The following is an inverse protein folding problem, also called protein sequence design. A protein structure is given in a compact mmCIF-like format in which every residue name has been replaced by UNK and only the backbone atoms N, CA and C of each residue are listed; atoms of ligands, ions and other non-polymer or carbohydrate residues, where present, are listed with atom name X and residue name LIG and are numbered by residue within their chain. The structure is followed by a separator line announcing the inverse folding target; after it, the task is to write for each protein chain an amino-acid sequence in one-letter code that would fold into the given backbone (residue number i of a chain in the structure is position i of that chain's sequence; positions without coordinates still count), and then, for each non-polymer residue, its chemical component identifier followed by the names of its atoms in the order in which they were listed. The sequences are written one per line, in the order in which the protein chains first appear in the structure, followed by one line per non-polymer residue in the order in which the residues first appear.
data_IF_623940096642
#
_entry.id   IF_623940096642
#
_cell.length_a   1.000
_cell.length_b   1.000
_cell.length_c   1.000
_cell.angle_alpha   90.00
_cell.angle_beta   90.00
_cell.angle_gamma   90.00
#
_symmetry.space_group_name_H-M   'P 1'
#
loop_
_entity.id
_entity.type
_entity.pdbx_description
1 polymer ?
#
# COMPACT_ATOMS: atom_id res chain seq x y z
N UNK A 1 -0.30 -28.56 30.47
CA UNK A 1 -0.77 -27.57 30.62
C UNK A 1 -0.03 -26.80 29.55
N UNK A 2 -0.97 -25.68 29.12
CA UNK A 2 -0.54 -24.70 27.54
C UNK A 2 0.47 -24.15 28.17
N UNK A 3 1.02 -23.25 27.06
CA UNK A 3 2.03 -22.27 27.02
C UNK A 3 1.21 -21.37 27.51
N UNK A 4 1.70 -19.98 28.20
CA UNK A 4 1.34 -19.18 28.60
C UNK A 4 0.95 -18.25 27.22
N UNK A 5 -0.26 -17.38 27.61
CA UNK A 5 -1.16 -16.79 26.45
C UNK A 5 -0.02 -16.13 26.08
N UNK A 6 0.32 -15.81 24.98
CA UNK A 6 1.53 -14.27 24.38
C UNK A 6 0.44 -13.44 24.50
N UNK A 7 0.82 -12.14 25.18
CA UNK A 7 -0.29 -10.95 24.95
C UNK A 7 0.15 -10.19 23.86
N UNK A 8 -1.13 -10.20 23.18
CA UNK A 8 -1.19 -9.53 21.96
C UNK A 8 -0.80 -7.78 22.06
N UNK A 9 -0.20 -7.18 21.68
CA UNK A 9 -0.45 -5.52 22.27
C UNK A 9 -0.65 -5.24 21.10
N UNK A 10 -1.16 -4.07 21.20
CA UNK A 10 -2.05 -3.19 20.46
C UNK A 10 -1.28 -2.45 19.35
N UNK A 11 -0.40 -1.82 19.98
CA UNK A 11 0.35 -0.95 18.97
C UNK A 11 1.22 -2.23 17.56
N UNK A 12 1.68 -3.08 18.36
CA UNK A 12 2.58 -3.75 17.58
C UNK A 12 1.23 -4.32 16.56
N UNK A 13 0.06 -4.64 16.86
CA UNK A 13 -1.44 -5.26 16.12
C UNK A 13 -1.10 -4.14 15.08
N UNK A 14 -1.67 -3.19 15.47
CA UNK A 14 -1.65 -2.10 14.64
C UNK A 14 -0.67 -1.64 13.48
N UNK A 15 0.74 -1.60 13.99
CA UNK A 15 2.00 -1.72 12.94
C UNK A 15 1.77 -2.64 11.45
N UNK A 16 1.15 -3.81 12.33
CA UNK A 16 1.68 -4.69 11.35
C UNK A 16 0.45 -4.69 10.09
N UNK A 17 -0.86 -4.34 10.66
CA UNK A 17 -1.92 -4.07 9.54
C UNK A 17 -1.42 -2.94 8.85
N UNK A 18 -0.67 -2.06 8.89
CA UNK A 18 -0.38 -0.83 8.60
C UNK A 18 0.89 -1.40 7.19
N UNK A 19 1.50 -1.98 7.51
CA UNK A 19 2.52 -3.33 6.85
C UNK A 19 2.20 -3.58 6.09
N UNK A 20 0.84 -3.62 5.95
CA UNK A 20 -0.33 -4.68 4.76
C UNK A 20 0.00 -5.98 5.39
N UNK A 21 0.12 -6.63 6.45
CA UNK A 21 0.41 -7.95 7.05
C UNK A 21 -1.13 -8.84 6.91
N UNK A 22 -0.97 -10.13 6.27
CA UNK A 22 -2.56 -10.77 6.28
C UNK A 22 -2.70 -11.11 7.52
N UNK A 23 -4.05 -11.82 8.11
CA UNK A 23 -4.48 -12.07 9.44
C UNK A 23 -3.24 -13.52 9.75
N UNK A 24 -2.96 -14.52 8.84
CA UNK A 24 -2.12 -15.52 9.06
C UNK A 24 -0.05 -15.22 9.34
N UNK A 25 0.13 -13.97 8.82
CA UNK A 25 1.30 -13.51 9.12
C UNK A 25 0.98 -12.57 10.61
N UNK A 26 -0.13 -11.97 11.25
CA UNK A 26 -0.01 -11.38 12.35
C UNK A 26 -0.35 -12.58 13.63
N UNK A 27 -1.07 -13.91 13.03
CA UNK A 27 -1.11 -14.42 13.78
C UNK A 27 0.47 -15.44 14.26
N UNK A 28 1.09 -15.65 13.61
CA UNK A 28 2.64 -15.73 13.34
C UNK A 28 3.35 -15.02 14.28
N UNK A 29 3.27 -13.77 14.01
CA UNK A 29 3.84 -12.74 14.74
C UNK A 29 3.58 -13.39 16.30
N UNK A 30 2.32 -13.25 16.63
CA UNK A 30 2.05 -13.07 17.86
C UNK A 30 1.98 -14.99 18.39
N UNK A 31 2.56 -15.62 17.71
CA UNK A 31 2.57 -16.99 18.09
C UNK A 31 1.26 -18.00 18.37
N UNK A 32 0.28 -17.96 17.67
CA UNK A 32 -0.80 -17.79 18.19
C UNK A 32 -1.91 -18.10 16.83
N UNK A 33 -3.37 -19.13 17.30
CA UNK A 33 -3.75 -18.95 15.82
C UNK A 33 -4.90 -17.78 15.45
N UNK A 34 -5.30 -17.94 13.93
CA UNK A 34 -5.88 -16.96 13.36
C UNK A 34 -7.32 -16.74 14.48
N UNK A 35 -7.88 -17.28 15.05
CA UNK A 35 -9.10 -17.50 15.60
C UNK A 35 -8.60 -16.44 16.87
N UNK A 36 -7.03 -17.13 17.63
CA UNK A 36 -7.26 -16.38 18.60
C UNK A 36 -7.23 -14.80 18.61
N UNK A 37 -6.59 -14.29 17.09
CA UNK A 37 -6.39 -12.89 16.80
C UNK A 37 -7.77 -12.39 16.70
N UNK A 38 -8.48 -13.33 15.88
CA UNK A 38 -9.75 -12.63 15.66
C UNK A 38 -10.65 -12.04 17.15
N UNK A 39 -10.52 -13.43 17.74
CA UNK A 39 -11.13 -13.38 19.27
C UNK A 39 -10.97 -11.95 20.16
N UNK A 40 -8.96 -11.77 19.67
CA UNK A 40 -8.71 -10.36 20.92
C UNK A 40 -9.34 -9.17 19.71
N UNK A 41 -9.25 -9.18 18.45
CA UNK A 41 -9.59 -8.24 17.83
C UNK A 41 -11.14 -7.72 18.63
N UNK A 42 -11.76 -8.79 17.85
CA UNK A 42 -13.19 -8.22 19.36
C UNK A 42 -13.87 -7.89 20.48
N UNK A 43 -12.38 -8.38 21.33
CA UNK A 43 -12.31 -8.18 22.64
C UNK A 43 -11.98 -6.70 22.44
N UNK A 44 -11.03 -6.25 22.26
CA UNK A 44 -10.24 -4.77 22.31
C UNK A 44 -10.63 -4.05 21.74
N UNK A 45 -11.33 -3.93 20.88
CA UNK A 45 -12.22 -2.91 19.54
C UNK A 45 -13.64 -3.28 19.49
N UNK A 46 -14.20 -3.94 20.17
CA UNK A 46 -15.56 -4.69 19.84
C UNK A 46 -16.27 -4.41 18.80
N UNK A 47 -15.34 -5.11 17.72
CA UNK A 47 -16.07 -4.67 16.44
C UNK A 47 -15.05 -6.30 15.89
N UNK A 48 -15.67 -6.60 14.66
CA UNK A 48 -15.35 -8.07 13.92
C UNK A 48 -13.88 -7.48 13.10
N UNK A 49 -13.41 -8.49 13.14
CA UNK A 49 -11.79 -8.83 12.79
C UNK A 49 -11.58 -7.98 11.20
N UNK A 50 -12.70 -8.95 10.47
CA UNK A 50 -12.61 -8.04 8.75
C UNK A 50 -12.80 -6.12 9.01
N UNK A 51 -13.45 -6.15 9.73
CA UNK A 51 -13.75 -3.73 9.74
C UNK A 51 -12.80 -3.80 10.64
N UNK A 52 -12.30 -4.13 11.41
CA UNK A 52 -10.53 -3.31 12.18
C UNK A 52 -9.48 -3.43 11.66
N UNK A 53 -9.68 -5.07 10.92
CA UNK A 53 -8.19 -4.82 10.05
C UNK A 53 -8.23 -4.24 8.49
N UNK A 54 -9.65 -3.90 7.69
CA UNK A 54 -9.70 -2.92 6.83
C UNK A 54 -9.32 -1.67 7.01
N UNK A 55 -9.77 -1.19 8.14
CA UNK A 55 -9.11 0.26 8.77
C UNK A 55 -8.08 0.86 9.21
N UNK A 56 -7.46 -0.04 9.56
CA UNK A 56 -6.00 -0.11 10.24
C UNK A 56 -4.97 -0.43 8.94
N UNK A 57 -5.80 -1.39 7.65
CA UNK A 57 -4.49 -1.64 6.48
C UNK A 57 -4.62 -0.22 5.50
N UNK A 58 -6.47 0.24 5.96
CA UNK A 58 -6.28 1.36 4.96
C UNK A 58 -5.37 2.62 4.96
N UNK A 59 -5.13 2.62 6.56
CA UNK A 59 -4.32 4.36 7.50
C UNK A 59 -2.76 3.81 6.08
N UNK A 60 -2.32 2.59 6.40
CA UNK A 60 -0.80 1.84 5.65
C UNK A 60 -1.25 2.19 4.52
N UNK A 61 -1.68 2.37 3.42
CA UNK A 61 -1.93 2.31 2.26
C UNK A 61 -2.25 4.11 2.10
N UNK A 62 -1.99 4.30 2.83
CA UNK A 62 -2.30 6.13 2.89
C UNK A 62 -0.97 6.84 3.25
N UNK A 63 -0.51 6.00 3.87
CA UNK A 63 0.89 6.57 4.76
C UNK A 63 1.79 6.13 3.08
N UNK A 64 1.74 4.99 2.71
CA UNK A 64 2.58 5.00 1.83
C UNK A 64 2.75 5.39 0.66
N UNK A 65 1.07 6.45 0.34
CA UNK A 65 1.07 6.78 -0.48
C UNK A 65 1.48 8.00 -0.82
N UNK A 66 1.40 8.71 0.48
CA UNK A 66 2.30 10.12 0.85
C UNK A 66 3.33 10.14 0.97
N UNK A 67 4.50 8.86 0.90
CA UNK A 67 5.71 8.42 1.16
C UNK A 67 6.16 8.47 -0.26
N UNK A 68 5.51 7.57 -1.41
CA UNK A 68 5.32 7.60 -2.61
C UNK A 68 5.77 9.22 -3.12
N UNK A 69 4.48 9.77 -3.00
CA UNK A 69 4.51 11.39 -3.74
C UNK A 69 5.43 11.44 -3.05
N UNK A 70 6.17 12.16 -1.66
CA UNK A 70 6.75 12.46 -1.11
C UNK A 70 8.41 12.25 -2.19
N UNK A 71 8.70 11.10 -2.39
CA UNK A 71 9.57 10.70 -3.24
C UNK A 71 9.83 10.89 -4.55
N UNK A 72 8.84 11.51 -5.43
CA UNK A 72 8.34 11.50 -6.49
C UNK A 72 8.38 12.87 -6.73
N UNK A 73 8.03 14.24 -5.31
CA UNK A 73 8.16 15.33 -5.63
C UNK A 73 9.53 15.61 -5.43
N UNK A 74 10.20 15.32 -5.19
CA UNK A 74 12.05 15.32 -4.69
C UNK A 74 12.82 15.15 -5.47
N UNK A 75 12.69 14.49 -6.74
CA UNK A 75 13.27 13.90 -7.85
C UNK A 75 13.52 12.93 -8.58
N UNK A 76 12.80 11.64 -7.35
CA UNK A 76 12.88 10.56 -8.02
C UNK A 76 12.27 9.96 -9.15
N UNK A 77 12.66 9.58 -10.00
CA UNK A 77 12.19 9.41 -11.48
C UNK A 77 11.57 7.76 -11.61
N UNK A 78 12.43 7.27 -10.96
CA UNK A 78 11.42 5.76 -10.63
C UNK A 78 10.40 5.63 -9.64
N UNK A 79 9.89 6.49 -9.00
CA UNK A 79 8.73 6.49 -8.30
C UNK A 79 7.54 7.76 -8.81
N UNK A 80 8.39 8.46 -9.83
CA UNK A 80 7.40 9.68 -10.51
C UNK A 80 6.84 8.62 -11.62
N UNK A 81 7.67 7.19 -12.31
CA UNK A 81 7.12 6.37 -13.37
C UNK A 81 6.01 5.56 -12.58
N UNK A 82 6.55 4.97 -11.48
CA UNK A 82 5.67 3.90 -10.75
C UNK A 82 3.98 4.54 -10.65
N UNK A 83 4.13 5.98 -9.90
CA UNK A 83 2.88 6.65 -9.56
C UNK A 83 2.02 6.45 -11.20
N UNK A 84 2.86 7.21 -12.12
CA UNK A 84 1.90 7.31 -13.49
C UNK A 84 1.34 6.21 -13.98
N UNK A 85 2.24 5.09 -13.83
CA UNK A 85 1.43 3.59 -13.84
C UNK A 85 -0.09 3.61 -13.06
N UNK A 86 0.58 3.78 -11.56
CA UNK A 86 -1.02 3.47 -11.30
C UNK A 86 -2.40 4.17 -10.92
N UNK A 87 -2.12 5.71 -11.15
CA UNK A 87 -3.00 7.10 -11.23
C UNK A 87 -3.61 7.27 -12.33
N UNK A 88 -2.39 7.10 -13.59
CA UNK A 88 -2.88 7.93 -14.71
C UNK A 88 -2.84 6.74 -16.07
N UNK A 89 -2.23 5.74 -15.87
CA UNK A 89 -2.97 4.27 -16.74
C UNK A 89 -1.56 4.39 -17.37
N UNK A 90 -0.27 4.87 -17.00
CA UNK A 90 0.99 4.84 -17.84
C UNK A 90 1.15 3.55 -18.03
N UNK A 91 1.50 2.76 -19.08
CA UNK A 91 2.00 1.61 -19.54
C UNK A 91 3.74 1.02 -19.86
N UNK A 92 4.26 0.42 -19.80
CA UNK A 92 5.72 0.26 -20.74
C UNK A 92 4.79 -1.11 -21.80
N UNK A 93 5.21 -0.42 -23.09
CA UNK A 93 4.99 -0.71 -24.02
C UNK A 93 6.23 -1.51 -25.00
N UNK A 94 6.01 -2.83 -25.19
CA UNK A 94 7.70 -3.20 -25.55
C UNK A 94 7.60 -3.39 -27.58
N UNK A 95 8.26 -3.40 -27.71
CA UNK A 95 8.80 -3.40 -29.31
C UNK A 95 8.53 -1.63 -29.92
N UNK A 96 7.74 -1.86 -31.49
CA UNK A 96 7.21 -1.17 -32.09
C UNK A 96 6.28 -0.03 -31.09
N UNK A 97 5.28 -0.78 -30.39
CA UNK A 97 4.09 0.03 -29.76
C UNK A 97 4.84 0.99 -28.87
N UNK A 98 6.39 0.68 -28.05
CA UNK A 98 6.64 1.76 -26.85
C UNK A 98 7.20 2.36 -28.17
N UNK A 99 7.98 2.79 -28.99
CA UNK A 99 8.45 4.12 -29.74
C UNK A 99 7.65 4.49 -30.13
N UNK A 100 6.18 4.19 -30.63
CA UNK A 100 5.40 4.68 -31.56
C UNK A 100 4.64 5.48 -29.85
N UNK A 101 3.95 4.84 -28.49
CA UNK A 101 3.87 5.43 -27.70
C UNK A 101 4.75 6.76 -27.03
N UNK A 102 5.80 6.44 -27.37
CA UNK A 102 6.79 7.43 -26.86
C UNK A 102 6.38 8.46 -27.98
N UNK A 103 6.84 8.46 -28.59
CA UNK A 103 6.28 9.43 -29.71
C UNK A 103 5.16 10.17 -29.52
N UNK A 104 4.35 9.89 -29.57
CA UNK A 104 2.71 10.06 -28.93
C UNK A 104 2.75 10.74 -27.34
N UNK A 105 3.79 10.51 -26.48
CA UNK A 105 3.79 11.82 -25.14
C UNK A 105 4.81 12.42 -25.61
N UNK A 106 5.87 12.66 -26.39
CA UNK A 106 6.68 13.37 -26.60
C UNK A 106 5.65 14.61 -27.54
N UNK A 107 4.82 14.44 -28.68
CA UNK A 107 4.29 14.97 -28.87
C UNK A 107 3.46 16.01 -27.84
N UNK A 108 2.66 15.35 -27.25
CA UNK A 108 1.48 15.51 -26.33
C UNK A 108 2.15 16.41 -24.88
N UNK A 109 3.46 16.30 -24.84
CA UNK A 109 3.78 17.64 -23.95
C UNK A 109 4.83 18.44 -24.96
N UNK A 110 5.28 18.38 -25.88
CA UNK A 110 5.26 19.44 -26.75
C UNK A 110 3.72 20.37 -26.85
N UNK A 111 2.89 19.81 -27.38
CA UNK A 111 1.98 20.42 -27.26
C UNK A 111 1.14 21.05 -25.82
N UNK A 112 1.40 20.68 -24.93
CA UNK A 112 0.76 21.08 -23.80
C UNK A 112 2.32 22.23 -23.70
N UNK A 113 3.41 22.53 -23.33
CA UNK A 113 3.94 23.39 -23.57
C UNK A 113 3.82 24.79 -24.36
N UNK A 114 3.38 24.30 -25.51
CA UNK A 114 3.22 25.32 -26.59
C UNK A 114 1.52 25.73 -26.07
N UNK A 115 0.69 25.40 -25.22
CA UNK A 115 -0.17 26.32 -24.92
C UNK A 115 -0.08 26.87 -23.81
N UNK A 116 1.16 26.55 -23.33
CA UNK A 116 1.26 27.06 -21.47
C UNK A 116 0.98 28.69 -21.46
N UNK A 117 1.31 29.52 -22.69
CA UNK A 117 1.42 30.61 -22.29
C UNK A 117 0.62 31.31 -21.56
#
# INVERSE_FOLDING_TARGET
MGRPKKEIDQNEFEKLCVLQCTKADIANWFECSEDTIERWVKRTYNDTFAVVFAQKREKGKVSLRRLQWKSAEAGNVTMQIFLGKQYLGQKDQQGIEVTENNDKMAKMLDDWQKNRK
#
